data_IF_467922605378
#
_entry.id   IF_467922605378
#
_cell.length_a   1.000
_cell.length_b   1.000
_cell.length_c   1.000
_cell.angle_alpha   90.00
_cell.angle_beta   90.00
_cell.angle_gamma   90.00
#
_symmetry.space_group_name_H-M   'P 1'
#
loop_
_entity.id
_entity.type
_entity.pdbx_description
1 polymer ?
2 non-polymer ?
3 non-polymer ?
4 water ?
#
# COMPACT_ATOMS: atom_id res chain seq x y z
N UNK A 1 3.29 8.97 16.87
CA UNK A 1 2.04 8.23 16.82
C UNK A 1 2.14 7.03 15.91
N UNK A 2 1.00 6.40 15.63
CA UNK A 2 1.01 5.24 14.76
C UNK A 2 -0.23 5.16 13.89
N UNK A 3 -0.18 5.72 12.68
CA UNK A 3 -1.34 5.66 11.79
C UNK A 3 -1.56 4.26 11.21
N UNK A 4 -0.49 3.49 11.04
CA UNK A 4 -0.60 2.16 10.44
C UNK A 4 -0.63 1.09 11.53
N UNK A 5 -1.58 0.17 11.45
CA UNK A 5 -1.70 -0.86 12.48
C UNK A 5 -0.43 -1.72 12.53
N UNK A 6 0.03 -2.16 11.36
CA UNK A 6 1.32 -2.83 11.20
C UNK A 6 2.24 -1.85 10.48
N UNK A 7 3.40 -1.54 11.06
CA UNK A 7 4.26 -0.56 10.41
C UNK A 7 5.65 -1.11 10.10
N UNK A 8 5.98 -1.16 8.81
CA UNK A 8 7.28 -1.66 8.37
C UNK A 8 8.07 -0.52 7.75
N UNK A 9 8.67 0.31 8.60
CA UNK A 9 9.34 1.52 8.12
C UNK A 9 10.81 1.28 7.78
N UNK A 10 11.43 0.34 8.47
CA UNK A 10 12.87 0.10 8.31
C UNK A 10 13.22 -1.09 7.41
N UNK A 11 12.49 -2.19 7.56
CA UNK A 11 12.70 -3.38 6.75
C UNK A 11 11.35 -3.74 6.15
N UNK A 12 11.28 -3.87 4.82
CA UNK A 12 9.97 -4.07 4.21
C UNK A 12 9.40 -5.44 4.52
N UNK A 13 8.08 -5.52 4.54
CA UNK A 13 7.39 -6.79 4.66
C UNK A 13 7.23 -7.38 3.26
N UNK A 14 7.31 -8.70 3.15
CA UNK A 14 7.18 -9.34 1.85
C UNK A 14 5.74 -9.77 1.63
N UNK A 15 5.20 -9.49 0.45
CA UNK A 15 3.89 -10.01 0.11
C UNK A 15 3.94 -10.66 -1.27
N UNK A 16 3.21 -11.75 -1.43
CA UNK A 16 3.25 -12.49 -2.68
C UNK A 16 2.16 -11.99 -3.61
N UNK A 17 2.50 -11.81 -4.88
CA UNK A 17 1.49 -11.40 -5.83
C UNK A 17 1.45 -12.38 -6.98
N UNK A 18 0.28 -12.52 -7.59
CA UNK A 18 0.15 -13.31 -8.80
C UNK A 18 -0.51 -12.44 -9.85
N UNK A 19 0.08 -12.37 -11.03
CA UNK A 19 -0.47 -11.54 -12.11
C UNK A 19 -1.87 -11.98 -12.52
N UNK A 20 -2.75 -11.00 -12.71
CA UNK A 20 -4.13 -11.30 -13.05
C UNK A 20 -4.95 -11.55 -11.80
N UNK A 21 -4.30 -11.52 -10.64
CA UNK A 21 -4.99 -11.82 -9.39
C UNK A 21 -5.01 -10.60 -8.51
N UNK A 22 -5.91 -10.62 -7.53
CA UNK A 22 -6.03 -9.53 -6.58
C UNK A 22 -4.77 -9.39 -5.73
N UNK A 23 -4.31 -8.15 -5.56
CA UNK A 23 -3.15 -7.89 -4.71
C UNK A 23 -3.58 -6.90 -3.64
N UNK A 24 -3.47 -7.31 -2.38
CA UNK A 24 -3.74 -6.39 -1.29
C UNK A 24 -2.44 -5.84 -0.71
N UNK A 25 -2.28 -4.52 -0.74
CA UNK A 25 -1.18 -3.89 -0.01
C UNK A 25 -1.70 -3.55 1.40
N UNK A 26 -1.29 -4.33 2.41
CA UNK A 26 -2.14 -4.38 3.61
C UNK A 26 -1.87 -3.31 4.69
N UNK A 27 -1.64 -2.07 4.28
CA UNK A 27 -1.35 -1.01 5.22
C UNK A 27 -2.65 -0.42 5.82
N UNK A 28 -3.43 -1.25 6.50
CA UNK A 28 -4.63 -0.78 7.19
C UNK A 28 -4.24 0.25 8.25
N UNK A 29 -5.15 1.17 8.54
CA UNK A 29 -4.87 2.29 9.43
C UNK A 29 -5.74 2.27 10.67
N UNK A 30 -5.37 3.10 11.64
CA UNK A 30 -6.00 3.09 12.96
C UNK A 30 -7.24 3.98 13.01
N UNK A 31 -7.55 4.64 11.90
CA UNK A 31 -8.72 5.52 11.81
C UNK A 31 -9.07 5.76 10.36
N UNK A 32 -10.37 5.71 10.04
CA UNK A 32 -10.83 5.93 8.67
C UNK A 32 -10.59 7.37 8.18
N UNK A 33 -10.29 8.30 9.09
CA UNK A 33 -9.99 9.68 8.69
C UNK A 33 -8.55 9.90 8.22
N UNK A 34 -7.74 8.85 8.25
CA UNK A 34 -6.34 8.96 7.83
C UNK A 34 -6.21 8.82 6.31
N UNK A 35 -5.58 9.81 5.68
CA UNK A 35 -5.35 9.77 4.24
C UNK A 35 -4.02 9.08 3.96
N UNK A 36 -4.05 8.11 3.06
CA UNK A 36 -2.87 7.32 2.74
C UNK A 36 -2.56 7.42 1.25
N UNK A 37 -1.29 7.61 0.94
CA UNK A 37 -0.82 7.65 -0.43
C UNK A 37 -0.06 6.36 -0.71
N UNK A 38 -0.31 5.75 -1.88
CA UNK A 38 0.41 4.55 -2.28
C UNK A 38 1.44 4.87 -3.35
N UNK A 39 2.67 4.43 -3.12
CA UNK A 39 3.78 4.71 -4.03
C UNK A 39 4.51 3.46 -4.49
N UNK A 40 5.02 3.50 -5.71
CA UNK A 40 5.92 2.46 -6.19
C UNK A 40 7.27 3.08 -6.51
N UNK A 41 8.30 2.58 -5.84
CA UNK A 41 9.65 3.10 -5.98
C UNK A 41 10.15 2.98 -7.42
N UNK A 42 10.82 4.03 -7.92
CA UNK A 42 11.05 5.29 -7.21
C UNK A 42 10.14 6.41 -7.69
N UNK A 43 9.41 6.19 -8.77
CA UNK A 43 8.76 7.31 -9.46
C UNK A 43 7.25 7.38 -9.37
N UNK A 44 6.58 6.26 -9.07
CA UNK A 44 5.14 6.20 -9.30
C UNK A 44 4.29 6.45 -8.06
N UNK A 45 3.15 7.09 -8.28
CA UNK A 45 2.10 7.20 -7.29
C UNK A 45 0.87 6.52 -7.87
N UNK A 46 0.28 5.62 -7.10
CA UNK A 46 -0.89 4.87 -7.53
C UNK A 46 -2.12 5.46 -6.86
N UNK A 47 -3.05 5.95 -7.68
CA UNK A 47 -4.25 6.63 -7.19
C UNK A 47 -5.44 5.68 -7.18
N UNK A 48 -6.05 5.48 -6.00
CA UNK A 48 -7.26 4.66 -5.96
C UNK A 48 -8.46 5.32 -6.64
N UNK A 49 -9.19 4.54 -7.45
CA UNK A 49 -10.34 5.08 -8.16
C UNK A 49 -11.63 4.38 -7.74
N UNK A 50 -11.53 3.52 -6.73
CA UNK A 50 -12.69 2.80 -6.24
C UNK A 50 -13.08 1.59 -7.07
N UNK A 51 -12.22 1.22 -8.02
CA UNK A 51 -12.52 0.12 -8.93
C UNK A 51 -11.30 -0.76 -9.19
N UNK A 52 -10.40 -0.31 -10.07
CA UNK A 52 -9.15 -1.01 -10.31
C UNK A 52 -8.31 -1.03 -9.03
N UNK A 53 -8.32 0.09 -8.32
CA UNK A 53 -7.61 0.22 -7.05
C UNK A 53 -8.57 0.77 -6.01
N UNK A 54 -8.81 0.00 -4.96
CA UNK A 54 -9.74 0.39 -3.93
C UNK A 54 -9.01 0.56 -2.61
N UNK A 55 -9.24 1.69 -1.96
CA UNK A 55 -8.78 1.89 -0.59
C UNK A 55 -9.84 1.45 0.39
N UNK A 56 -9.43 0.67 1.39
CA UNK A 56 -10.30 0.32 2.51
C UNK A 56 -9.45 0.47 3.75
N UNK A 57 -9.83 1.38 4.64
CA UNK A 57 -9.00 1.71 5.80
C UNK A 57 -8.81 0.54 6.75
N UNK A 58 -9.68 -0.46 6.66
CA UNK A 58 -9.58 -1.64 7.51
C UNK A 58 -8.71 -2.73 6.88
N UNK A 59 -8.34 -2.55 5.61
CA UNK A 59 -7.57 -3.58 4.88
C UNK A 59 -6.28 -3.11 4.23
N UNK A 60 -6.32 -1.91 3.66
CA UNK A 60 -5.24 -1.41 2.83
C UNK A 60 -5.72 -1.10 1.43
N UNK A 61 -4.81 -1.17 0.46
CA UNK A 61 -5.17 -0.96 -0.94
C UNK A 61 -5.45 -2.30 -1.60
N UNK A 62 -6.55 -2.37 -2.33
CA UNK A 62 -6.93 -3.59 -3.02
C UNK A 62 -6.80 -3.37 -4.52
N UNK A 63 -5.81 -4.02 -5.12
CA UNK A 63 -5.57 -3.87 -6.55
C UNK A 63 -6.17 -5.08 -7.24
N UNK A 64 -7.23 -4.87 -8.02
CA UNK A 64 -7.78 -5.95 -8.81
C UNK A 64 -6.94 -6.15 -10.06
N UNK A 65 -6.60 -7.41 -10.33
CA UNK A 65 -5.83 -7.79 -11.50
C UNK A 65 -4.46 -7.12 -11.53
N UNK A 66 -3.64 -7.45 -10.53
CA UNK A 66 -2.25 -7.02 -10.44
C UNK A 66 -1.52 -7.33 -11.72
N UNK A 67 -0.52 -6.50 -12.02
CA UNK A 67 0.33 -6.71 -13.19
C UNK A 67 1.78 -6.70 -12.74
N UNK A 68 2.69 -6.94 -13.68
CA UNK A 68 4.11 -6.94 -13.36
C UNK A 68 4.59 -5.55 -12.97
N UNK A 69 3.80 -4.53 -13.28
CA UNK A 69 4.11 -3.17 -12.85
C UNK A 69 4.01 -3.03 -11.33
N UNK A 70 3.27 -3.93 -10.69
CA UNK A 70 3.16 -3.91 -9.24
C UNK A 70 4.26 -4.70 -8.53
N UNK A 71 5.24 -5.19 -9.28
CA UNK A 71 6.38 -5.88 -8.69
C UNK A 71 7.44 -4.87 -8.30
N UNK A 72 7.82 -4.85 -7.03
CA UNK A 72 8.84 -3.92 -6.58
C UNK A 72 8.61 -3.49 -5.15
N UNK A 73 9.13 -2.31 -4.80
CA UNK A 73 8.97 -1.78 -3.46
C UNK A 73 7.78 -0.84 -3.47
N UNK A 74 6.75 -1.21 -2.73
CA UNK A 74 5.56 -0.38 -2.61
C UNK A 74 5.50 0.23 -1.21
N UNK A 75 5.16 1.51 -1.13
CA UNK A 75 5.16 2.21 0.15
C UNK A 75 3.81 2.90 0.38
N UNK A 76 3.22 2.68 1.55
CA UNK A 76 2.07 3.49 1.98
C UNK A 76 2.59 4.64 2.83
N UNK A 77 2.16 5.86 2.51
CA UNK A 77 2.56 7.05 3.26
C UNK A 77 1.34 7.73 3.87
N UNK A 78 1.43 8.14 5.12
CA UNK A 78 0.35 8.91 5.73
C UNK A 78 0.93 10.05 6.54
N UNK A 79 0.35 11.23 6.38
CA UNK A 79 0.72 12.35 7.22
C UNK A 79 -0.35 12.59 8.27
N UNK A 80 0.05 12.51 9.54
CA UNK A 80 -0.84 12.72 10.68
C UNK A 80 -0.17 13.65 11.70
N UNK A 81 -0.90 14.65 12.18
CA UNK A 81 -0.39 15.56 13.19
C UNK A 81 0.90 16.24 12.71
N UNK A 82 0.98 16.47 11.41
CA UNK A 82 2.12 17.16 10.82
C UNK A 82 3.34 16.29 10.56
N UNK A 83 3.22 15.00 10.86
CA UNK A 83 4.35 14.09 10.69
C UNK A 83 4.07 13.06 9.61
N UNK A 84 5.10 12.73 8.83
CA UNK A 84 4.97 11.74 7.75
C UNK A 84 5.41 10.36 8.20
N UNK A 85 4.54 9.37 8.00
CA UNK A 85 4.85 7.97 8.31
C UNK A 85 4.86 7.14 7.04
N UNK A 86 5.75 6.14 7.00
CA UNK A 86 5.86 5.22 5.86
C UNK A 86 5.88 3.77 6.31
N UNK A 87 5.26 2.91 5.52
CA UNK A 87 5.35 1.48 5.76
C UNK A 87 5.59 0.82 4.40
N UNK A 88 6.51 -0.13 4.37
CA UNK A 88 7.07 -0.62 3.12
C UNK A 88 6.80 -2.09 2.86
N UNK A 89 6.51 -2.41 1.61
CA UNK A 89 6.25 -3.78 1.21
C UNK A 89 7.03 -4.10 -0.04
N UNK A 90 7.61 -5.29 -0.05
CA UNK A 90 8.24 -5.82 -1.25
C UNK A 90 7.34 -6.89 -1.85
N UNK A 91 6.86 -6.64 -3.06
CA UNK A 91 6.01 -7.61 -3.74
C UNK A 91 6.86 -8.46 -4.66
N UNK A 92 6.67 -9.78 -4.62
CA UNK A 92 7.19 -10.66 -5.67
C UNK A 92 6.35 -11.94 -5.82
N UNK A 93 6.60 -12.71 -6.87
CA UNK A 93 5.57 -13.64 -7.33
C UNK A 93 5.42 -15.00 -6.65
N UNK A 94 4.16 -15.46 -6.66
CA UNK A 94 3.79 -16.86 -6.45
C UNK A 94 3.46 -17.50 -7.80
X LIG B 1 8.54 -15.07 -1.44
X LIG C 1 -2.79 17.11 7.98
X LIG C 1 -3.96 16.50 7.43
X LIG C 1 -2.15 16.13 8.96
X LIG C 1 -0.87 16.61 9.36
X LIG D 1 -1.36 11.58 3.14
X LIG D 1 -1.69 11.76 4.53
X LIG D 1 -0.18 12.47 2.74
X LIG D 1 1.03 11.97 3.34
X LIG E 1 -8.40 -14.07 -7.09
X LIG E 1 -8.09 -12.79 -7.63
X LIG E 1 -7.95 -14.08 -5.64
X LIG E 1 -8.40 -15.29 -5.03
X LIG F 1 -5.46 13.34 8.46
X LIG F 1 -4.28 13.73 9.17
X LIG F 1 -5.04 12.74 7.13
X LIG F 1 -4.13 11.69 7.43
#
# INVERSE_FOLDING_TARGET
GRPFVEMYSEIPEIIHMTEGRELVIPCRVTSPNITVTLKKFPLDTLIPDGKRIIWDSRKGFIISNATYKEIGLLTCEATVNGHLYKTNYLTHRQ
ZN ZN
EDO C1 O1 C2 O2
EDO C1 O1 C2 O2
EDO C1 O1 C2 O2
EDO C1 O1 C2 O2
#
